data_IF_400404275101
#
_entry.id   IF_400404275101
#
_cell.length_a   1.000
_cell.length_b   1.000
_cell.length_c   1.000
_cell.angle_alpha   90.00
_cell.angle_beta   90.00
_cell.angle_gamma   90.00
#
_symmetry.space_group_name_H-M   'P 1'
#
loop_
_entity.id
_entity.type
_entity.pdbx_description
1 polymer ?
#
# COMPACT_ATOMS: atom_id res chain seq x y z
N UNK A 1 31.36 -25.67 9.08
CA UNK A 1 29.50 -25.27 9.03
C UNK A 1 29.35 -25.65 7.38
N UNK A 2 28.64 -25.88 7.09
CA UNK A 2 28.67 -25.83 5.24
C UNK A 2 26.68 -25.40 5.61
N UNK A 3 26.25 -24.27 5.20
CA UNK A 3 25.14 -23.80 5.26
C UNK A 3 24.31 -25.06 4.08
N UNK A 4 23.39 -25.38 4.85
CA UNK A 4 21.83 -26.52 4.15
C UNK A 4 21.86 -25.35 3.29
N UNK A 5 22.12 -26.30 1.79
CA UNK A 5 21.80 -25.58 0.14
C UNK A 5 20.70 -25.84 0.07
N UNK A 6 19.72 -26.14 0.36
CA UNK A 6 18.43 -26.50 0.48
C UNK A 6 17.57 -25.09 0.91
N UNK A 7 18.24 -24.84 2.37
CA UNK A 7 17.73 -23.75 2.94
C UNK A 7 18.27 -22.53 2.73
N UNK A 8 19.43 -22.39 2.13
CA UNK A 8 19.83 -21.61 1.53
C UNK A 8 18.65 -20.83 0.47
N UNK A 9 18.71 -21.74 -0.67
CA UNK A 9 17.82 -21.98 -1.99
C UNK A 9 16.42 -21.82 -1.62
N UNK A 10 15.40 -22.57 -0.47
CA UNK A 10 14.50 -21.76 -0.19
C UNK A 10 14.21 -20.18 0.63
N UNK A 11 14.60 -19.78 1.55
CA UNK A 11 14.89 -18.59 1.95
C UNK A 11 15.15 -17.73 0.65
N UNK A 12 15.92 -17.79 -0.68
CA UNK A 12 16.21 -17.06 -1.48
C UNK A 12 14.55 -16.80 -2.48
N UNK A 13 14.17 -18.37 -2.60
CA UNK A 13 12.73 -18.16 -3.59
C UNK A 13 11.67 -17.44 -2.81
N UNK A 14 11.31 -17.52 -1.10
CA UNK A 14 10.43 -16.72 -0.70
C UNK A 14 11.34 -15.68 -0.61
N UNK A 15 12.39 -15.40 -0.20
CA UNK A 15 12.51 -13.47 -0.56
C UNK A 15 12.08 -13.05 -1.51
N UNK A 16 12.54 -13.64 -2.40
CA UNK A 16 11.89 -13.15 -4.11
C UNK A 16 10.43 -12.68 -4.43
N UNK A 17 9.56 -13.87 -3.21
CA UNK A 17 8.36 -13.99 -3.82
C UNK A 17 7.75 -13.17 -2.95
N UNK A 18 8.27 -12.90 -1.82
CA UNK A 18 7.68 -11.90 -0.71
C UNK A 18 8.31 -10.24 -1.69
N UNK A 19 9.35 -10.20 -2.04
CA UNK A 19 9.62 -8.57 -2.54
C UNK A 19 8.93 -8.45 -4.02
N UNK A 20 8.29 -9.07 -4.64
CA UNK A 20 7.39 -9.24 -5.37
C UNK A 20 6.55 -9.24 -5.40
N UNK A 21 5.75 -9.56 -4.20
CA UNK A 21 4.53 -9.47 -3.76
C UNK A 21 4.38 -8.18 -3.30
N UNK A 22 5.40 -7.72 -2.59
CA UNK A 22 4.83 -6.08 -1.67
C UNK A 22 5.33 -5.02 -2.76
N UNK A 23 5.79 -5.56 -4.49
CA UNK A 23 6.13 -4.28 -5.51
C UNK A 23 4.57 -3.96 -6.13
N UNK A 24 3.94 -5.29 -6.01
CA UNK A 24 2.79 -5.60 -6.64
C UNK A 24 1.63 -4.80 -5.70
N UNK A 25 1.41 -5.18 -4.40
CA UNK A 25 0.94 -4.17 -3.55
C UNK A 25 1.19 -2.81 -3.55
N UNK A 26 2.36 -2.18 -3.31
CA UNK A 26 2.54 -1.01 -3.69
C UNK A 26 2.26 -0.29 -4.60
N UNK A 27 1.86 -1.27 -6.01
CA UNK A 27 1.55 -0.63 -7.31
C UNK A 27 -0.11 -0.44 -7.08
N UNK A 28 -0.65 -1.65 -6.65
CA UNK A 28 -2.04 -1.66 -6.62
C UNK A 28 -2.87 -0.29 -5.52
N UNK A 29 -1.70 0.07 -4.62
CA UNK A 29 -2.06 0.79 -3.88
C UNK A 29 -2.01 2.52 -4.22
N UNK A 30 -1.03 2.61 -5.33
CA UNK A 30 -0.80 3.79 -5.95
C UNK A 30 -2.18 4.14 -6.60
N UNK A 31 -2.39 2.49 -7.64
CA UNK A 31 -3.70 2.90 -8.32
C UNK A 31 -4.85 3.06 -7.64
N UNK A 32 -5.18 2.65 -6.57
CA UNK A 32 -5.94 2.61 -5.39
C UNK A 32 -6.11 4.22 -5.31
N UNK A 33 -5.02 4.77 -4.52
CA UNK A 33 -5.21 6.04 -3.71
C UNK A 33 -5.71 6.80 -4.69
N UNK A 34 -5.54 6.87 -6.20
CA UNK A 34 -6.01 7.44 -7.83
C UNK A 34 -7.55 7.42 -8.08
N UNK A 35 -7.67 6.26 -8.01
CA UNK A 35 -9.54 5.89 -7.86
C UNK A 35 -10.42 6.30 -6.59
N UNK A 36 -9.37 5.81 -5.67
CA UNK A 36 -10.22 7.19 -4.74
C UNK A 36 -10.63 8.74 -4.59
N UNK A 37 -9.10 9.03 -4.77
CA UNK A 37 -9.53 10.54 -5.55
C UNK A 37 -10.25 11.40 -6.64
N UNK A 38 -10.44 10.28 -7.50
CA UNK A 38 -11.18 10.81 -8.73
C UNK A 38 -12.82 10.29 -8.33
N UNK A 39 -12.83 9.28 -7.14
CA UNK A 39 -14.51 8.91 -7.14
C UNK A 39 -15.25 7.46 -7.89
N UNK A 40 -13.51 7.03 -8.33
CA UNK A 40 -13.54 5.58 -9.28
C UNK A 40 -13.92 4.10 -8.61
N UNK A 41 -13.41 4.26 -7.23
CA UNK A 41 -13.51 3.51 -6.01
C UNK A 41 -14.90 2.91 -6.18
N UNK A 42 -16.02 3.44 -6.79
CA UNK A 42 -17.36 2.64 -6.90
C UNK A 42 -18.35 3.77 -5.99
N UNK A 43 -19.52 2.88 -6.24
CA UNK A 43 -20.81 4.02 -5.46
C UNK A 43 -21.27 3.40 -4.34
N UNK A 44 -21.16 2.52 -3.39
CA UNK A 44 -21.80 2.01 -2.55
C UNK A 44 -21.32 2.50 -1.54
N UNK A 45 -21.99 2.52 -0.20
CA UNK A 45 -21.68 3.07 1.03
C UNK A 45 -20.26 2.92 1.56
N UNK A 46 -19.44 1.57 1.61
CA UNK A 46 -18.41 1.54 1.53
C UNK A 46 -17.22 2.37 0.87
N UNK A 47 -17.51 2.31 -0.37
CA UNK A 47 -16.70 3.26 -1.28
C UNK A 47 -16.93 4.55 -1.46
N UNK A 48 -18.10 5.23 -0.07
CA UNK A 48 -18.15 6.81 0.21
C UNK A 48 -17.64 6.55 1.63
N UNK A 49 -17.25 5.52 2.32
CA UNK A 49 -16.89 5.51 3.56
C UNK A 49 -15.16 5.62 3.77
N UNK A 50 -14.94 5.16 2.50
CA UNK A 50 -13.52 4.82 2.21
C UNK A 50 -12.38 6.34 1.75
N UNK A 51 -13.62 7.32 0.86
CA UNK A 51 -13.63 7.96 0.19
C UNK A 51 -13.60 9.30 1.41
N UNK A 52 -14.07 9.28 1.91
CA UNK A 52 -14.33 10.25 3.57
C UNK A 52 -13.17 9.95 4.38
N UNK A 53 -13.03 8.77 4.91
CA UNK A 53 -11.73 8.50 5.95
C UNK A 53 -9.88 8.77 5.33
N UNK A 54 -10.19 8.67 4.02
CA UNK A 54 -8.73 9.15 3.06
C UNK A 54 -8.99 10.81 2.87
N UNK A 55 -10.07 11.18 2.33
CA UNK A 55 -9.72 12.53 2.70
C UNK A 55 -9.51 13.42 4.40
N UNK A 56 -10.38 13.22 5.01
CA UNK A 56 -9.99 13.04 6.49
C UNK A 56 -8.48 13.32 6.92
N UNK A 57 -7.77 12.24 6.33
CA UNK A 57 -6.32 11.72 6.71
C UNK A 57 -5.57 13.03 6.10
N UNK A 58 -5.97 12.85 4.60
CA UNK A 58 -5.11 13.83 4.02
C UNK A 58 -5.36 14.95 4.17
N UNK A 59 -6.34 15.36 4.82
CA UNK A 59 -6.33 17.28 5.54
C UNK A 59 -5.60 17.10 7.06
N UNK A 60 -5.56 16.27 7.67
CA UNK A 60 -5.14 16.10 8.57
C UNK A 60 -3.68 16.26 8.52
N UNK A 61 -2.59 15.29 7.61
CA UNK A 61 -1.30 15.82 7.75
C UNK A 61 -0.72 16.51 7.01
N UNK A 62 -2.02 17.32 5.79
CA UNK A 62 -1.72 18.94 5.19
C UNK A 62 -1.22 19.58 6.50
N UNK A 63 -2.46 19.96 7.27
CA UNK A 63 -2.73 20.84 8.19
C UNK A 63 -1.20 20.53 9.42
N UNK A 64 -0.66 19.24 9.57
CA UNK A 64 0.02 19.01 10.78
C UNK A 64 1.41 19.78 9.89
N UNK A 65 1.99 19.28 8.41
CA UNK A 65 2.85 19.59 7.92
C UNK A 65 2.84 21.00 7.19
N UNK A 66 1.61 21.97 7.36
CA UNK A 66 1.40 23.54 7.60
C UNK A 66 1.70 24.45 8.52
N UNK A 67 1.47 23.49 9.69
CA UNK A 67 1.82 23.75 11.11
C UNK A 67 3.22 23.61 11.27
N UNK A 68 3.92 22.78 10.74
CA UNK A 68 5.33 22.70 11.32
C UNK A 68 6.53 23.50 10.12
N UNK A 69 5.86 24.45 9.24
CA UNK A 69 6.47 24.91 8.43
C UNK A 69 6.85 26.47 8.83
#
# INVERSE_FOLDING_TARGET
MGQNKHALHLHKRLNTFHTKRNERVAEFHKQHTLQIENGENGNGLLAKWERFVYFKGRNAVKAIKGIVK
#
